data_IF_032185597331
#
_entry.id   IF_032185597331
#
_cell.length_a   1.000
_cell.length_b   1.000
_cell.length_c   1.000
_cell.angle_alpha   90.00
_cell.angle_beta   90.00
_cell.angle_gamma   90.00
#
_symmetry.space_group_name_H-M   'P 1'
#
loop_
_entity.id
_entity.type
_entity.pdbx_description
1 polymer ?
#
# COMPACT_ATOMS: atom_id res chain seq x y z
N UNK A 1 38.17 -56.70 -36.47
CA UNK A 1 37.48 -55.45 -36.17
C UNK A 1 37.66 -54.67 -34.80
N UNK A 2 38.77 -54.15 -35.14
CA UNK A 2 39.43 -53.35 -33.52
C UNK A 2 38.46 -52.36 -33.31
N UNK A 3 37.61 -51.97 -32.51
CA UNK A 3 37.09 -50.63 -32.07
C UNK A 3 38.63 -49.87 -31.13
N UNK A 4 38.85 -48.60 -31.67
CA UNK A 4 39.84 -48.08 -31.31
C UNK A 4 39.31 -47.45 -29.75
N UNK A 5 40.31 -47.99 -29.32
CA UNK A 5 39.69 -47.38 -27.48
C UNK A 5 39.99 -46.02 -27.19
N UNK A 6 38.96 -45.26 -27.42
CA UNK A 6 38.75 -43.52 -27.13
C UNK A 6 39.34 -43.38 -25.64
N UNK A 7 40.68 -42.58 -25.80
CA UNK A 7 41.97 -42.40 -24.50
C UNK A 7 40.71 -40.75 -23.65
N UNK A 8 40.34 -41.81 -22.62
CA UNK A 8 39.83 -40.89 -21.25
C UNK A 8 40.39 -40.25 -20.74
N UNK A 9 40.93 -39.02 -20.99
CA UNK A 9 41.21 -38.04 -20.29
C UNK A 9 40.89 -37.96 -18.81
N UNK A 10 41.44 -38.22 -17.59
CA UNK A 10 40.89 -38.48 -16.77
C UNK A 10 41.16 -36.44 -16.04
N UNK A 11 39.71 -36.27 -15.16
CA UNK A 11 40.09 -34.59 -14.81
C UNK A 11 40.88 -34.83 -13.99
N UNK A 12 41.55 -33.74 -14.06
CA UNK A 12 42.91 -33.23 -12.87
C UNK A 12 42.40 -32.70 -11.91
N UNK A 13 42.77 -33.12 -10.63
CA UNK A 13 42.30 -32.31 -9.54
C UNK A 13 42.10 -31.05 -9.48
N UNK A 14 42.97 -30.45 -10.18
CA UNK A 14 43.23 -29.22 -10.42
C UNK A 14 42.36 -28.17 -11.08
N UNK A 15 41.39 -29.30 -12.20
CA UNK A 15 40.42 -28.75 -12.94
C UNK A 15 39.02 -29.04 -12.37
N UNK A 16 39.10 -29.98 -11.02
CA UNK A 16 38.08 -30.04 -10.37
C UNK A 16 37.74 -29.02 -9.33
N UNK A 17 39.12 -28.95 -8.59
CA UNK A 17 39.46 -26.93 -7.93
C UNK A 17 38.47 -26.16 -8.45
N UNK A 18 39.05 -25.91 -9.91
CA UNK A 18 38.60 -24.57 -10.39
C UNK A 18 37.37 -24.76 -10.97
N UNK A 19 36.31 -25.86 -11.07
CA UNK A 19 35.29 -25.85 -11.12
C UNK A 19 34.69 -25.79 -10.40
N UNK A 20 34.53 -26.12 -9.02
CA UNK A 20 34.24 -25.54 -7.69
C UNK A 20 34.49 -24.22 -7.69
N UNK A 21 35.60 -23.66 -8.11
CA UNK A 21 35.93 -21.68 -7.55
C UNK A 21 35.19 -21.48 -8.55
N UNK A 22 34.51 -21.69 -9.40
CA UNK A 22 33.88 -20.99 -10.34
C UNK A 22 32.16 -21.31 -9.84
N UNK A 23 31.66 -22.34 -9.66
CA UNK A 23 30.86 -22.77 -9.56
C UNK A 23 29.88 -21.92 -8.04
N UNK A 24 30.86 -21.57 -7.35
CA UNK A 24 31.14 -21.10 -5.89
C UNK A 24 30.73 -19.33 -5.90
N UNK A 25 31.65 -19.24 -7.31
CA UNK A 25 31.38 -17.47 -7.46
C UNK A 25 30.14 -17.32 -8.09
N UNK A 26 29.40 -18.04 -8.69
CA UNK A 26 28.12 -18.27 -9.60
C UNK A 26 27.25 -18.41 -8.54
N UNK A 27 27.15 -19.04 -7.45
CA UNK A 27 26.26 -19.31 -6.71
C UNK A 27 26.17 -18.33 -6.00
N UNK A 28 27.45 -17.06 -5.26
CA UNK A 28 27.15 -16.34 -4.61
C UNK A 28 26.43 -15.41 -4.87
N UNK A 29 27.15 -15.09 -6.83
CA UNK A 29 26.07 -14.26 -7.09
C UNK A 29 24.99 -13.94 -7.59
N UNK A 30 24.23 -15.22 -8.00
CA UNK A 30 22.83 -15.76 -7.97
C UNK A 30 22.38 -15.65 -6.59
N UNK A 31 22.75 -16.03 -5.87
CA UNK A 31 21.67 -15.64 -4.22
C UNK A 31 21.50 -14.60 -3.88
N UNK A 32 22.72 -13.32 -4.35
CA UNK A 32 22.49 -11.90 -4.20
C UNK A 32 21.52 -11.88 -5.36
N UNK A 33 21.34 -11.45 -6.03
CA UNK A 33 20.50 -11.07 -7.07
C UNK A 33 19.29 -11.33 -6.99
N UNK A 34 18.98 -13.19 -6.55
CA UNK A 34 17.36 -13.42 -5.90
C UNK A 34 17.16 -12.39 -4.67
N UNK A 35 18.22 -12.40 -3.51
CA UNK A 35 17.92 -11.83 -2.52
C UNK A 35 17.27 -10.19 -2.94
N UNK A 36 17.49 -9.21 -3.80
CA UNK A 36 17.59 -8.30 -4.16
C UNK A 36 16.56 -8.29 -4.70
N UNK A 37 15.65 -8.86 -5.45
CA UNK A 37 14.97 -8.84 -6.43
C UNK A 37 13.77 -9.41 -5.39
N UNK A 38 13.80 -10.68 -4.60
CA UNK A 38 12.66 -10.53 -3.69
C UNK A 38 12.33 -9.50 -2.75
N UNK A 39 13.14 -8.94 -2.34
CA UNK A 39 13.23 -7.28 -1.62
C UNK A 39 12.06 -6.33 -2.13
N UNK A 40 12.79 -6.29 -3.50
CA UNK A 40 12.53 -5.42 -4.49
C UNK A 40 11.03 -5.63 -4.86
N UNK A 41 10.65 -7.12 -5.18
CA UNK A 41 8.96 -7.16 -5.27
C UNK A 41 8.23 -7.41 -4.23
N UNK A 42 8.50 -7.35 -2.51
CA UNK A 42 7.98 -7.30 -1.81
C UNK A 42 7.87 -5.95 -1.27
N UNK A 43 8.31 -4.71 -1.85
CA UNK A 43 8.10 -3.75 -1.52
C UNK A 43 6.89 -2.99 -2.66
N UNK A 44 7.73 -3.65 -3.89
CA UNK A 44 6.11 -2.53 -4.42
C UNK A 44 4.90 -3.74 -4.79
N UNK A 45 4.93 -4.92 -3.98
CA UNK A 45 3.71 -5.23 -3.48
C UNK A 45 2.77 -4.63 -2.64
N UNK A 46 3.65 -4.47 -1.65
CA UNK A 46 3.45 -3.69 -0.50
C UNK A 46 2.81 -2.28 -0.62
N UNK A 47 3.16 -1.73 -1.79
CA UNK A 47 3.17 -0.14 -2.11
C UNK A 47 2.04 -0.09 -3.02
N UNK A 48 1.72 -1.08 -3.85
CA UNK A 48 0.58 -1.14 -5.07
C UNK A 48 -0.77 -1.58 -4.10
N UNK A 49 -0.82 -2.42 -3.06
CA UNK A 49 -1.71 -2.60 -2.26
C UNK A 49 -2.36 -1.53 -1.34
N UNK A 50 -1.26 -1.14 -0.48
CA UNK A 50 -1.42 0.47 0.06
C UNK A 50 -2.05 1.61 -0.58
N UNK A 51 -2.06 1.40 -2.35
CA UNK A 51 -2.03 2.42 -3.12
C UNK A 51 -3.66 2.14 -3.56
N UNK A 52 -4.42 0.70 -3.70
CA UNK A 52 -5.61 0.17 -3.74
C UNK A 52 -6.56 0.69 -2.80
N UNK A 53 -6.00 0.13 -1.04
CA UNK A 53 -6.47 0.39 -0.06
C UNK A 53 -6.97 1.78 -0.04
N UNK A 54 -6.04 2.51 -0.06
CA UNK A 54 -6.24 4.15 -0.03
C UNK A 54 -7.52 4.55 -0.93
N UNK A 55 -7.20 4.03 -2.41
CA UNK A 55 -8.70 4.69 -3.26
C UNK A 55 -9.63 3.82 -2.93
N UNK A 56 -9.58 2.49 -1.66
CA UNK A 56 -10.97 2.06 -1.90
C UNK A 56 -11.56 2.84 -1.13
N UNK A 57 -10.89 3.18 0.53
CA UNK A 57 -10.38 3.87 1.46
C UNK A 57 -11.59 4.95 1.06
N UNK A 58 -10.86 6.16 0.23
CA UNK A 58 -11.39 7.39 -0.57
C UNK A 58 -12.74 7.50 -0.94
N UNK A 59 -12.99 6.23 -1.57
CA UNK A 59 -14.24 6.15 -2.66
C UNK A 59 -15.53 5.59 -1.54
N UNK A 60 -15.06 4.82 -0.29
CA UNK A 60 -15.91 4.46 1.07
C UNK A 60 -16.45 5.74 1.07
N UNK A 61 -15.32 7.28 2.13
CA UNK A 61 -15.51 7.89 2.33
C UNK A 61 -16.52 9.34 1.46
N UNK A 62 -15.88 9.15 0.49
CA UNK A 62 -17.16 10.05 -0.25
C UNK A 62 -18.22 9.65 -0.49
N UNK A 63 -18.67 8.01 -0.78
CA UNK A 63 -19.80 7.32 -0.80
C UNK A 63 -20.50 7.79 0.19
N UNK A 64 -19.98 7.69 1.98
CA UNK A 64 -20.73 7.54 3.14
C UNK A 64 -21.30 9.28 3.09
N UNK A 65 -19.82 10.16 2.81
CA UNK A 65 -20.40 11.80 2.87
C UNK A 65 -21.69 12.35 2.15
N UNK A 66 -21.47 11.61 1.19
CA UNK A 66 -22.93 11.80 -0.28
C UNK A 66 -24.13 11.31 0.21
N UNK A 67 -23.71 10.38 1.13
CA UNK A 67 -25.25 9.80 2.08
C UNK A 67 -26.04 10.45 3.30
N UNK A 68 -24.78 11.42 3.57
CA UNK A 68 -24.70 12.19 5.27
C UNK A 68 -25.58 13.31 4.58
N UNK A 69 -26.51 13.34 5.99
CA UNK A 69 -27.32 14.62 6.12
C UNK A 69 -26.62 16.08 5.65
N UNK A 70 -27.09 17.26 4.75
CA UNK A 70 -26.48 18.75 4.52
C UNK A 70 -26.64 19.11 6.26
N UNK A 71 -25.94 19.47 6.48
CA UNK A 71 -25.97 19.90 8.25
C UNK A 71 -25.39 18.93 9.31
N UNK A 72 -25.24 17.73 8.98
CA UNK A 72 -25.00 16.86 10.15
C UNK A 72 -23.80 15.95 9.77
N UNK A 73 -22.55 17.41 9.07
CA UNK A 73 -21.26 16.72 9.07
C UNK A 73 -20.43 17.83 9.71
N UNK A 74 -19.33 17.12 10.67
CA UNK A 74 -18.89 17.84 11.40
C UNK A 74 -17.16 16.97 11.22
N UNK A 75 -16.33 18.20 10.83
CA UNK A 75 -15.12 18.42 10.95
C UNK A 75 -14.66 18.35 12.37
N UNK A 76 -14.04 17.75 13.18
CA UNK A 76 -13.98 17.68 14.73
C UNK A 76 -12.58 18.32 14.96
N UNK A 77 -11.48 17.85 13.80
CA UNK A 77 -10.23 17.65 13.56
C UNK A 77 -9.71 17.89 12.10
N UNK A 78 -8.80 17.86 12.19
CA UNK A 78 -7.90 18.26 10.79
C UNK A 78 -8.03 16.82 10.49
N UNK A 79 -8.17 16.04 11.11
CA UNK A 79 -7.72 14.29 11.02
C UNK A 79 -8.82 13.46 11.47
N UNK A 80 -10.03 13.95 11.67
CA UNK A 80 -11.17 13.69 12.17
C UNK A 80 -12.81 14.03 11.89
N UNK A 81 -13.46 13.68 11.34
CA UNK A 81 -14.63 13.90 10.63
C UNK A 81 -15.50 12.91 10.79
N UNK A 82 -16.79 13.35 10.99
CA UNK A 82 -18.08 12.48 11.13
C UNK A 82 -18.75 13.00 10.80
N UNK A 83 -19.71 12.15 9.89
CA UNK A 83 -21.06 12.42 9.19
C UNK A 83 -22.21 11.25 9.42
N UNK A 84 -23.33 12.48 9.89
CA UNK A 84 -24.62 11.65 10.32
C UNK A 84 -25.44 11.19 8.94
N UNK A 85 -26.29 10.22 8.46
CA UNK A 85 -27.04 9.51 7.41
C UNK A 85 -28.39 10.15 7.58
N UNK A 86 -29.38 9.87 7.10
CA UNK A 86 -30.52 9.87 7.02
C UNK A 86 -31.36 9.12 8.39
N UNK A 87 -30.37 8.00 8.60
CA UNK A 87 -31.21 6.77 9.24
C UNK A 87 -30.22 7.22 11.20
N UNK A 88 -29.75 8.21 11.01
CA UNK A 88 -29.26 8.96 12.60
C UNK A 88 -28.03 8.03 12.58
N UNK A 89 -27.33 7.27 11.56
CA UNK A 89 -26.21 6.77 11.86
C UNK A 89 -24.73 7.56 11.56
N UNK A 90 -24.03 7.77 13.08
CA UNK A 90 -23.18 8.60 12.59
C UNK A 90 -22.00 7.66 12.24
N UNK A 91 -21.54 7.81 11.40
CA UNK A 91 -20.02 7.58 10.84
C UNK A 91 -18.43 8.37 10.75
N UNK A 92 -17.59 8.10 11.78
CA UNK A 92 -16.33 9.03 12.05
C UNK A 92 -15.59 8.10 11.04
N UNK A 93 -14.58 9.19 10.31
CA UNK A 93 -13.57 8.81 9.64
C UNK A 93 -12.34 9.62 10.16
N UNK A 94 -11.40 8.77 11.28
CA UNK A 94 -10.29 9.10 11.86
C UNK A 94 -8.53 8.50 11.49
N UNK A 95 -7.69 9.29 11.33
CA UNK A 95 -6.06 9.02 11.25
C UNK A 95 -5.37 8.59 12.64
N UNK A 96 -4.79 7.68 12.58
CA UNK A 96 -3.83 8.07 14.26
C UNK A 96 -3.08 6.37 13.63
N UNK A 97 -2.01 6.49 14.08
CA UNK A 97 -0.80 5.61 13.82
C UNK A 97 -0.51 5.42 12.68
N UNK A 98 -0.89 6.10 11.53
CA UNK A 98 -0.13 6.24 10.17
C UNK A 98 -1.67 5.00 9.14
N UNK A 99 -2.67 4.96 10.18
CA UNK A 99 -3.76 4.21 9.85
C UNK A 99 -4.94 4.91 9.48
N UNK A 100 -5.98 4.62 8.81
CA UNK A 100 -7.44 5.27 8.44
C UNK A 100 -7.82 4.51 8.79
N UNK A 101 -9.20 4.64 10.12
CA UNK A 101 -9.86 3.92 10.56
C UNK A 101 -11.68 4.53 9.79
N UNK A 102 -11.97 4.06 10.00
CA UNK A 102 -13.71 4.34 9.83
C UNK A 102 -14.53 3.28 11.30
N UNK A 103 -15.40 4.34 11.77
CA UNK A 103 -16.10 3.81 13.31
C UNK A 103 -17.80 4.12 12.96
N UNK A 104 -18.34 3.05 12.52
CA UNK A 104 -19.46 3.10 12.58
C UNK A 104 -21.05 2.23 13.79
N UNK A 105 -21.89 2.97 14.55
CA UNK A 105 -22.66 1.58 15.39
C UNK A 105 -21.44 1.46 16.27
N UNK A 106 -20.56 1.84 16.51
CA UNK A 106 -19.32 1.64 17.53
C UNK A 106 -18.35 0.79 16.98
N UNK A 107 -18.38 -0.14 16.46
CA UNK A 107 -17.77 -1.19 15.42
C UNK A 107 -16.81 0.14 14.74
N UNK A 108 -15.13 -0.30 14.59
CA UNK A 108 -13.88 0.34 14.49
C UNK A 108 -13.64 -0.74 13.25
N UNK A 109 -13.19 0.28 11.97
CA UNK A 109 -12.71 -0.90 11.21
C UNK A 109 -11.34 -0.13 10.22
N UNK A 110 -10.23 -1.05 10.23
CA UNK A 110 -9.45 -0.35 9.33
C UNK A 110 -9.67 -0.31 7.50
N UNK A 111 -9.48 1.05 7.53
CA UNK A 111 -9.92 1.29 6.04
C UNK A 111 -8.50 1.31 5.04
N UNK A 112 -7.82 1.74 5.86
CA UNK A 112 -5.95 1.76 4.80
C UNK A 112 -4.99 1.94 5.60
N UNK A 113 -3.51 1.39 5.56
CA UNK A 113 -2.70 1.01 6.18
C UNK A 113 -1.87 2.38 5.24
N UNK A 114 -0.54 2.48 6.14
CA UNK A 114 0.78 2.82 5.07
C UNK A 114 0.37 4.16 4.95
N UNK A 115 -0.77 5.45 5.86
CA UNK A 115 -0.92 6.44 5.43
C UNK A 115 -0.26 7.53 6.25
N UNK A 116 0.54 8.13 5.29
CA UNK A 116 1.44 9.49 5.87
C UNK A 116 0.79 10.59 6.37
N UNK A 117 -0.51 10.78 5.82
CA UNK A 117 -1.09 11.74 6.50
C UNK A 117 -2.60 11.78 5.80
N UNK A 118 -3.52 12.11 6.40
CA UNK A 118 -5.37 12.27 6.42
C UNK A 118 -5.23 13.77 6.54
N UNK A 119 -6.11 14.52 5.63
CA UNK A 119 -6.69 15.72 6.22
C UNK A 119 -7.83 16.03 5.52
N UNK A 120 -8.77 16.60 6.50
CA UNK A 120 -10.15 17.02 5.99
C UNK A 120 -10.07 18.72 6.05
N UNK A 121 -10.71 19.11 5.36
CA UNK A 121 -10.66 20.65 5.44
C UNK A 121 -12.09 21.21 4.62
N UNK A 122 -12.95 22.02 5.46
CA UNK A 122 -14.16 22.75 4.52
C UNK A 122 -13.44 23.23 3.37
N UNK A 123 -14.79 22.65 2.05
CA UNK A 123 -14.36 23.24 1.10
C UNK A 123 -15.13 24.67 0.26
N UNK A 124 -14.61 25.24 -0.28
CA UNK A 124 -14.51 26.84 -0.84
C UNK A 124 -16.11 27.61 -0.67
N UNK A 125 -17.23 26.22 -0.90
CA UNK A 125 -18.38 26.77 -0.83
C UNK A 125 -19.11 25.75 0.33
N UNK A 126 -19.61 25.82 1.30
CA UNK A 126 -20.82 25.44 2.35
C UNK A 126 -21.91 24.20 1.42
N UNK A 127 -22.12 23.54 1.42
CA UNK A 127 -21.75 22.48 2.71
C UNK A 127 -20.63 21.33 2.19
N UNK A 128 -19.76 21.94 1.23
CA UNK A 128 -18.26 20.74 0.68
C UNK A 128 -17.58 20.63 1.39
N UNK A 129 -16.87 19.32 1.72
CA UNK A 129 -15.72 18.89 2.12
C UNK A 129 -14.46 18.53 1.83
N UNK A 130 -13.19 18.90 1.73
CA UNK A 130 -12.13 18.23 0.91
C UNK A 130 -11.13 17.06 1.80
N UNK A 131 -10.74 16.10 1.42
CA UNK A 131 -10.64 15.10 2.00
C UNK A 131 -9.13 15.10 0.81
N UNK A 132 -8.30 15.19 1.64
CA UNK A 132 -6.46 14.55 1.41
C UNK A 132 -6.25 13.50 1.78
N UNK A 133 -5.62 12.48 1.45
CA UNK A 133 -5.00 11.22 1.65
C UNK A 133 -3.47 11.01 1.38
N UNK A 134 -2.53 11.45 2.10
CA UNK A 134 -1.05 10.97 1.16
C UNK A 134 -1.22 8.88 1.87
N UNK A 135 -0.54 8.76 1.31
CA UNK A 135 -0.05 7.37 1.17
C UNK A 135 1.94 6.96 0.90
N UNK A 136 2.84 6.44 1.55
CA UNK A 136 4.17 6.40 1.36
C UNK A 136 4.22 5.25 0.66
N UNK A 137 5.19 5.44 -0.46
CA UNK A 137 5.18 4.59 -1.49
C UNK A 137 6.97 4.16 -1.59
N UNK A 138 7.87 4.23 -0.15
CA UNK A 138 9.07 3.73 -0.19
C UNK A 138 9.65 5.47 -0.21
N UNK A 139 10.18 6.30 -1.35
CA UNK A 139 10.76 7.03 -1.30
C UNK A 139 9.66 8.42 -1.56
N UNK A 140 8.59 8.07 -2.81
CA UNK A 140 7.56 8.42 -3.17
C UNK A 140 6.39 8.91 -2.48
N UNK A 141 5.63 9.84 -2.39
CA UNK A 141 4.18 9.92 -1.72
C UNK A 141 3.14 10.06 -2.77
N UNK A 142 2.51 9.13 -2.52
CA UNK A 142 0.97 9.57 -3.35
C UNK A 142 -0.32 10.35 -2.96
N UNK A 143 -0.49 10.96 -3.37
CA UNK A 143 -1.87 12.05 -2.56
C UNK A 143 -3.43 11.55 -3.45
N UNK A 144 -4.06 11.26 -2.44
CA UNK A 144 -5.70 11.17 -3.24
C UNK A 144 -6.23 12.65 -2.46
N UNK A 145 -7.06 13.34 -3.28
CA UNK A 145 -7.67 14.76 -2.87
C UNK A 145 -9.02 14.74 -3.68
N UNK A 146 -9.86 14.52 -3.23
CA UNK A 146 -11.34 14.95 -3.17
C UNK A 146 -12.06 15.85 -2.27
N UNK A 147 -13.06 16.37 -3.50
CA UNK A 147 -14.32 17.32 -2.88
C UNK A 147 -15.00 17.01 -3.30
N UNK A 148 -16.20 16.52 -1.51
CA UNK A 148 -17.38 16.04 -1.40
C UNK A 148 -18.62 16.79 -0.99
N UNK A 149 -19.57 16.92 -1.60
CA UNK A 149 -21.01 17.35 -0.65
C UNK A 149 -21.89 16.20 0.02
N UNK A 150 -22.21 16.25 0.84
CA UNK A 150 -23.39 15.89 1.61
C UNK A 150 -24.89 15.59 0.66
N UNK A 151 -25.16 15.18 1.01
CA UNK A 151 -27.20 15.06 0.53
C UNK A 151 -27.63 16.48 0.81
N UNK A 152 -28.41 17.08 -0.07
CA UNK A 152 -29.18 18.23 0.40
C UNK A 152 -30.33 17.90 1.22
#
# INVERSE_FOLDING_TARGET
MMVPKRNQAGFTLIDLLLACAILSFLLLGTAQIIRVSCAGLELNRNAAGAFEDANHAMALMVREIRRSQAGKLTIRSATDLAATDLDEVTTEFYWSDGKLYRRSGGVTTLLAQNVSAFQVSQGEAAPLVRLRLTVANGADAVQLQETVRPRN
#
